data_IF_693912208695
#
_entry.id   IF_693912208695
#
_cell.length_a   1.000
_cell.length_b   1.000
_cell.length_c   1.000
_cell.angle_alpha   90.00
_cell.angle_beta   90.00
_cell.angle_gamma   90.00
#
_symmetry.space_group_name_H-M   'P 1'
#
loop_
_entity.id
_entity.type
_entity.pdbx_description
1 polymer ?
#
# COMPACT_ATOMS: atom_id res chain seq x y z
N UNK A 1 12.47 -7.94 -2.00
CA UNK A 1 11.00 -8.05 -1.59
C UNK A 1 10.30 -8.11 -2.38
N UNK A 2 9.39 -8.83 -2.55
CA UNK A 2 7.98 -9.19 -3.65
C UNK A 2 6.62 -8.94 -3.22
N UNK A 3 6.27 -7.66 -3.90
CA UNK A 3 5.37 -7.13 -3.75
C UNK A 3 4.50 -7.58 -3.65
N UNK A 4 3.77 -8.31 -4.82
CA UNK A 4 2.60 -9.14 -4.51
C UNK A 4 2.56 -10.16 -3.82
N UNK A 5 4.01 -11.44 -3.08
CA UNK A 5 3.85 -11.98 -2.21
C UNK A 5 3.31 -11.33 -0.89
N UNK A 6 3.71 -10.15 -0.89
CA UNK A 6 4.36 -9.74 0.66
C UNK A 6 2.20 -9.20 0.62
N UNK A 7 2.33 -8.38 -0.35
CA UNK A 7 0.34 -7.48 -0.23
C UNK A 7 -0.56 -8.89 -0.61
N UNK A 8 -0.47 -9.97 -0.69
CA UNK A 8 -1.50 -11.19 -0.86
C UNK A 8 -1.24 -11.91 0.22
N UNK A 9 -0.30 -12.02 0.99
CA UNK A 9 -0.32 -12.62 2.72
C UNK A 9 -0.73 -11.60 3.73
N UNK A 10 -1.06 -10.71 3.35
CA UNK A 10 -1.50 -9.75 4.17
C UNK A 10 -3.07 -10.02 4.73
N UNK A 11 -3.85 -9.72 5.57
CA UNK A 11 -5.09 -9.64 5.42
C UNK A 11 -5.34 -8.25 5.30
N UNK A 12 -6.84 -7.73 4.82
CA UNK A 12 -7.41 -6.76 4.62
C UNK A 12 -8.57 -6.79 5.41
N UNK A 13 -8.61 -5.23 6.48
CA UNK A 13 -9.83 -5.11 6.66
C UNK A 13 -11.36 -4.45 5.86
N UNK A 14 -11.25 -3.56 4.84
CA UNK A 14 -11.64 -3.18 3.85
C UNK A 14 -11.99 -3.47 3.02
N UNK A 15 -12.89 -3.68 1.82
CA UNK A 15 -12.27 -4.01 0.55
C UNK A 15 -12.45 -2.77 -0.43
N UNK A 16 -11.92 -3.27 -1.50
CA UNK A 16 -11.27 -2.35 -2.69
C UNK A 16 -11.01 -2.09 -3.75
N UNK A 17 -11.00 -1.31 -4.69
CA UNK A 17 -9.70 -1.52 -5.42
C UNK A 17 -8.76 -0.34 -5.67
N UNK A 18 -7.73 -0.26 -5.74
CA UNK A 18 -6.55 0.73 -5.60
C UNK A 18 -5.35 0.68 -5.95
N UNK A 19 -4.99 1.30 -7.32
CA UNK A 19 -3.58 1.98 -7.97
C UNK A 19 -2.66 2.24 -7.51
N UNK A 20 -1.43 1.70 -7.29
CA UNK A 20 -0.11 2.58 -6.84
C UNK A 20 0.51 2.32 -7.61
N UNK A 21 1.48 3.94 -7.90
CA UNK A 21 2.58 3.77 -8.87
C UNK A 21 3.72 3.86 -7.51
N UNK A 22 4.92 2.67 -7.97
CA UNK A 22 5.58 2.51 -6.76
C UNK A 22 6.94 2.18 -7.52
N UNK A 23 7.75 3.69 -7.07
CA UNK A 23 9.24 3.55 -7.26
C UNK A 23 10.07 2.82 -6.17
N UNK A 24 11.12 2.22 -6.89
CA UNK A 24 12.21 1.24 -6.19
C UNK A 24 13.32 1.62 -6.91
N UNK A 25 14.28 2.30 -6.19
CA UNK A 25 15.73 2.04 -6.85
C UNK A 25 16.53 1.31 -6.71
N UNK A 26 15.92 0.42 -5.89
CA UNK A 26 17.20 -0.87 -5.58
C UNK A 26 16.88 -2.07 -6.09
N UNK A 27 15.25 -2.15 -6.71
CA UNK A 27 14.70 -3.21 -6.98
C UNK A 27 13.79 -2.44 -8.48
N UNK A 28 14.13 -2.72 -9.36
CA UNK A 28 13.53 -2.62 -11.11
C UNK A 28 12.27 -3.20 -11.06
N UNK A 29 11.76 -4.30 -10.62
CA UNK A 29 11.03 -5.35 -10.71
C UNK A 29 9.88 -5.00 -9.96
N UNK A 30 10.31 -4.35 -8.95
CA UNK A 30 9.01 -3.67 -8.02
C UNK A 30 8.90 -2.26 -8.61
N UNK A 31 9.55 -1.24 -9.61
CA UNK A 31 8.94 -0.45 -10.26
C UNK A 31 7.52 -0.48 -11.43
N UNK A 32 6.84 0.85 -10.97
CA UNK A 32 5.78 0.20 -11.58
C UNK A 32 4.45 0.48 -11.15
N UNK A 33 3.42 0.19 -11.77
CA UNK A 33 1.77 0.46 -11.15
C UNK A 33 1.17 -0.93 -11.00
N UNK A 34 0.90 -1.32 -9.79
CA UNK A 34 0.13 -1.89 -9.55
C UNK A 34 -1.07 -2.16 -8.61
N UNK A 35 -2.17 -2.86 -9.52
CA UNK A 35 -3.45 -3.00 -9.25
C UNK A 35 -3.66 -3.96 -7.74
N UNK A 36 -3.64 -3.12 -6.92
CA UNK A 36 -4.36 -3.97 -5.16
C UNK A 36 -5.61 -4.13 -5.29
N UNK A 37 -6.71 -5.60 -5.24
CA UNK A 37 -7.76 -5.60 -5.28
C UNK A 37 -8.20 -6.29 -4.10
N UNK A 38 -8.90 -5.76 -3.09
CA UNK A 38 -9.13 -6.69 -1.76
C UNK A 38 -10.68 -6.85 -1.96
N UNK A 39 -11.09 -7.96 -1.27
CA UNK A 39 -12.37 -8.62 -1.27
C UNK A 39 -12.31 -9.70 -0.19
N UNK A 40 -13.02 -9.91 1.02
CA UNK A 40 -13.08 -11.16 1.66
C UNK A 40 -11.87 -11.22 2.21
N UNK A 41 -11.27 -10.18 2.86
CA UNK A 41 -10.19 -10.34 3.80
C UNK A 41 -8.73 -10.49 3.25
N UNK A 42 -8.97 -11.19 1.71
CA UNK A 42 -7.99 -11.10 0.91
C UNK A 42 -7.56 -10.40 -0.49
N UNK A 43 -6.40 -10.07 -0.98
CA UNK A 43 -5.97 -9.10 -1.86
C UNK A 43 -5.42 -10.15 -3.25
N UNK A 44 -5.70 -9.54 -4.22
CA UNK A 44 -4.95 -10.08 -5.55
C UNK A 44 -4.17 -9.10 -5.89
N UNK A 45 -2.74 -8.98 -6.62
CA UNK A 45 -2.46 -8.14 -6.66
C UNK A 45 -1.25 -8.64 -7.84
N UNK A 46 -1.23 -7.33 -9.06
CA UNK A 46 -1.27 -7.46 -10.70
C UNK A 46 -0.64 -6.25 -10.64
N UNK A 47 0.79 -6.56 -11.98
CA UNK A 47 1.00 -5.31 -12.66
C UNK A 47 -0.04 -5.04 -13.71
N UNK A 48 -0.21 -3.44 -13.59
CA UNK A 48 -1.36 -3.11 -14.51
C UNK A 48 -0.75 -1.84 -15.47
N UNK A 49 -1.32 -1.68 -16.20
CA UNK A 49 -0.90 0.03 -17.09
C UNK A 49 -2.52 0.76 -17.31
N UNK A 50 -3.09 0.80 -16.37
CA UNK A 50 -4.34 1.60 -15.72
C UNK A 50 -3.37 3.03 -14.97
N UNK A 51 -4.14 4.04 -14.67
CA UNK A 51 -4.00 5.30 -14.36
C UNK A 51 -3.55 4.78 -12.75
N UNK A 52 -2.59 5.63 -12.22
CA UNK A 52 -2.28 5.55 -10.93
C UNK A 52 -3.31 6.28 -10.22
N UNK A 53 -3.76 5.81 -8.93
CA UNK A 53 -4.72 6.52 -7.28
C UNK A 53 -3.75 7.33 -6.61
N UNK A 54 -2.49 6.84 -6.76
CA UNK A 54 -1.43 7.44 -5.82
C UNK A 54 -0.13 6.79 -6.12
N UNK A 55 1.09 7.61 -5.76
CA UNK A 55 2.43 7.49 -6.21
C UNK A 55 2.99 7.47 -4.61
N UNK A 56 4.25 6.60 -4.53
CA UNK A 56 5.05 6.56 -3.19
C UNK A 56 6.30 5.73 -3.84
N UNK A 57 7.25 5.93 -2.56
CA UNK A 57 8.56 5.29 -2.61
C UNK A 57 7.80 3.39 -1.81
N UNK A 58 8.51 2.80 -2.08
CA UNK A 58 8.63 1.15 -1.55
C UNK A 58 9.00 1.29 0.27
N UNK A 59 9.50 2.45 0.14
CA UNK A 59 9.93 2.71 1.96
C UNK A 59 8.50 2.68 2.77
N UNK A 60 7.80 3.85 2.04
CA UNK A 60 7.14 4.71 2.29
C UNK A 60 5.57 3.29 2.60
N UNK A 61 5.26 2.70 1.30
CA UNK A 61 4.41 1.11 1.16
C UNK A 61 4.82 0.47 2.27
N UNK A 62 6.35 0.41 2.14
CA UNK A 62 6.39 -0.39 3.95
C UNK A 62 5.87 -0.25 5.15
N UNK A 63 6.03 1.00 5.14
CA UNK A 63 5.73 2.08 6.75
C UNK A 63 3.83 1.80 6.82
N UNK A 64 3.50 1.59 5.96
CA UNK A 64 2.17 1.12 5.79
C UNK A 64 1.24 -0.32 6.00
N UNK A 65 2.20 -1.03 5.47
CA UNK A 65 2.05 -2.61 5.38
C UNK A 65 1.15 -3.16 6.23
N UNK A 66 2.43 -2.99 7.80
CA UNK A 66 1.44 -3.64 8.57
C UNK A 66 0.07 -2.53 9.42
N UNK A 67 -0.50 -1.55 9.21
CA UNK A 67 -1.76 -0.80 9.26
C UNK A 67 -1.42 0.56 10.13
N UNK A 68 -0.11 0.67 10.88
CA UNK A 68 0.31 1.79 11.85
C UNK A 68 0.32 3.24 11.12
N UNK A 69 0.70 3.74 10.18
CA UNK A 69 0.60 4.47 9.50
C UNK A 69 -0.30 4.29 8.17
N UNK A 70 -0.94 5.22 7.97
CA UNK A 70 -1.74 5.60 6.97
C UNK A 70 -1.05 6.52 6.19
N UNK A 71 -1.75 6.36 4.46
CA UNK A 71 -1.36 6.98 3.55
C UNK A 71 -1.32 8.45 3.22
N UNK A 72 -2.73 9.27 4.27
CA UNK A 72 -3.12 10.48 4.49
C UNK A 72 -1.94 11.12 5.22
N UNK A 73 -1.28 10.30 6.02
CA UNK A 73 -0.16 11.06 6.79
C UNK A 73 1.02 10.85 5.53
N UNK A 74 1.31 9.80 5.21
CA UNK A 74 2.14 10.01 4.26
C UNK A 74 2.42 11.53 3.06
N UNK A 75 1.22 11.63 2.10
CA UNK A 75 0.83 12.77 1.51
C UNK A 75 0.91 14.17 2.19
N UNK A 76 0.22 14.45 3.71
CA UNK A 76 -0.08 15.36 4.45
C UNK A 76 1.68 15.88 4.79
N UNK A 77 2.76 14.67 4.62
CA UNK A 77 4.15 15.05 5.08
C UNK A 77 5.23 14.91 3.62
N UNK A 78 3.88 14.89 2.36
CA UNK A 78 4.85 14.87 1.24
C UNK A 78 5.38 13.71 0.80
N UNK A 79 5.67 12.60 1.43
CA UNK A 79 6.18 11.14 0.97
C UNK A 79 5.51 10.64 0.02
N UNK A 80 4.41 11.13 -0.01
CA UNK A 80 3.42 10.48 -1.27
C UNK A 80 2.14 11.41 -1.99
N UNK A 81 2.14 11.18 -3.08
CA UNK A 81 1.34 12.00 -4.06
C UNK A 81 -0.06 11.03 -4.38
N UNK A 82 -1.14 11.89 -4.05
CA UNK A 82 -2.60 11.27 -4.10
C UNK A 82 -2.70 12.05 -5.69
N UNK A 83 -3.03 11.26 -6.67
CA UNK A 83 -2.97 11.35 -8.10
C UNK A 83 -4.60 11.64 -8.39
N UNK A 84 -5.46 10.75 -8.10
CA UNK A 84 -6.70 10.55 -7.77
C UNK A 84 -7.61 11.07 -6.39
N UNK A 85 -8.28 11.73 -6.22
CA UNK A 85 -8.64 12.62 -5.42
C UNK A 85 -9.62 11.65 -4.48
N UNK A 86 -9.29 11.28 -2.63
CA UNK A 86 -9.99 9.74 -2.16
C UNK A 86 -9.24 9.21 -1.98
N UNK A 87 -8.06 9.17 -3.35
CA UNK A 87 -7.54 7.51 -2.98
C UNK A 87 -6.59 7.19 -1.64
N UNK A 88 -6.40 8.36 -1.26
CA UNK A 88 -5.49 7.95 0.53
C UNK A 88 -6.24 7.80 1.62
N UNK A 89 -7.47 8.28 1.21
CA UNK A 89 -8.81 7.80 2.46
C UNK A 89 -8.71 6.14 1.96
N UNK A 90 -9.17 6.27 0.58
CA UNK A 90 -9.55 4.31 -0.06
C UNK A 90 -8.58 3.33 0.54
N UNK A 91 -7.47 4.17 0.09
CA UNK A 91 -6.55 3.47 0.49
C UNK A 91 -6.20 2.85 2.46
N UNK A 92 -6.41 3.85 2.68
CA UNK A 92 -6.59 3.83 4.81
C UNK A 92 -7.28 2.54 5.01
N UNK A 93 -8.70 2.66 4.62
CA UNK A 93 -9.51 2.13 4.55
C UNK A 93 -9.49 0.48 4.24
N UNK A 94 -8.31 0.47 3.09
CA UNK A 94 -8.37 -0.91 3.17
C UNK A 94 -7.14 -1.56 3.94
N UNK A 95 -6.65 -0.65 4.07
CA UNK A 95 -4.71 -1.26 5.07
C UNK A 95 -5.32 -1.00 6.34
N UNK A 96 -5.80 -0.44 7.39
CA UNK A 96 -5.68 -0.25 8.75
C UNK A 96 -6.00 -1.65 8.93
N UNK A 97 -5.61 -1.75 10.34
CA UNK A 97 -6.17 -3.32 11.06
C UNK A 97 -6.37 -2.62 12.37
N UNK A 98 -7.20 -3.66 12.83
CA UNK A 98 -8.02 -3.16 14.08
C UNK A 98 -7.10 -3.00 15.77
N UNK A 99 -5.69 -3.46 15.04
CA UNK A 99 -4.90 -3.44 16.52
C UNK A 99 -3.44 -3.14 15.85
N UNK A 100 -3.05 -2.14 16.60
CA UNK A 100 -1.67 -1.41 15.89
C UNK A 100 -0.99 -2.62 16.44
N UNK A 101 0.36 -2.28 14.84
CA UNK A 101 1.45 -3.71 15.32
C UNK A 101 2.22 -2.97 16.30
N UNK A 102 3.07 -4.20 17.08
CA UNK A 102 4.23 -4.33 18.02
C UNK A 102 5.14 -5.54 18.18
N UNK A 103 6.37 -4.90 18.42
CA UNK A 103 7.74 -5.72 18.98
C UNK A 103 7.74 -6.12 20.00
N UNK A 104 7.89 -6.37 20.73
CA UNK A 104 7.95 -7.46 21.99
C UNK A 104 9.88 -7.26 22.43
N UNK A 105 10.51 -7.81 21.74
CA UNK A 105 11.80 -8.15 21.70
C UNK A 105 12.64 -6.83 21.01
N UNK A 106 13.34 -7.09 21.58
CA UNK A 106 14.88 -6.13 20.59
C UNK A 106 16.00 -7.33 20.02
N UNK A 107 16.24 -6.89 18.57
CA UNK A 107 17.39 -7.59 17.56
C UNK A 107 18.48 -6.39 17.37
#
# INVERSE_FOLDING_TARGET
LDVPGALEARSYLGSGTIILELEDEMLAQNHGRWRIEASDGRASVEKTSESADARLHIKDLAATYLGAFSLCDLVAAGRATELRSGAAEDFDNMFRTLVSPYCPEIF
#
